data_IF_108004931823
#
_entry.id   IF_108004931823
#
_cell.length_a   1.000
_cell.length_b   1.000
_cell.length_c   1.000
_cell.angle_alpha   90.00
_cell.angle_beta   90.00
_cell.angle_gamma   90.00
#
_symmetry.space_group_name_H-M   'P 1'
#
loop_
_entity.id
_entity.type
_entity.pdbx_description
1 polymer ?
#
# COMPACT_ATOMS: atom_id res chain seq x y z
N UNK A 1 -14.04 -32.71 11.57
CA UNK A 1 -13.03 -32.04 12.35
C UNK A 1 -11.24 -32.28 12.10
N UNK A 2 -11.16 -33.61 12.17
CA UNK A 2 -10.29 -33.95 11.64
C UNK A 2 -9.72 -34.23 10.20
N UNK A 3 -10.50 -34.12 9.38
CA UNK A 3 -10.55 -33.74 7.97
C UNK A 3 -10.35 -32.59 7.68
N UNK A 4 -10.86 -31.72 8.17
CA UNK A 4 -10.28 -30.04 8.22
C UNK A 4 -9.26 -29.55 8.85
N UNK A 5 -8.57 -29.95 9.80
CA UNK A 5 -7.53 -30.15 10.09
C UNK A 5 -5.97 -30.68 9.37
N UNK A 6 -6.60 -31.67 8.47
CA UNK A 6 -5.67 -32.14 7.77
C UNK A 6 -5.30 -31.30 6.39
N UNK A 7 -6.09 -30.66 5.59
CA UNK A 7 -7.01 -30.06 4.38
C UNK A 7 -6.08 -28.76 4.74
N UNK A 8 -6.02 -27.77 6.32
CA UNK A 8 -5.06 -26.52 6.14
C UNK A 8 -3.79 -26.90 6.75
N UNK A 9 -3.44 -28.45 7.07
CA UNK A 9 -1.59 -28.75 7.71
C UNK A 9 -1.15 -28.61 6.14
N UNK A 10 -2.31 -29.82 5.24
CA UNK A 10 -1.84 -30.20 3.90
C UNK A 10 -1.30 -28.75 2.92
N UNK A 11 -2.33 -27.90 2.87
CA UNK A 11 -1.81 -26.85 2.27
C UNK A 11 -1.12 -25.59 2.92
N UNK A 12 -0.62 -25.39 4.17
CA UNK A 12 1.05 -24.81 4.64
C UNK A 12 1.86 -25.99 4.23
N UNK A 13 1.95 -27.06 4.36
CA UNK A 13 2.77 -28.23 4.40
C UNK A 13 3.52 -27.52 2.45
N UNK A 14 2.43 -27.57 1.56
CA UNK A 14 2.34 -27.44 0.19
C UNK A 14 2.54 -26.03 -0.45
N UNK A 15 2.46 -25.23 0.81
CA UNK A 15 2.86 -23.91 -0.10
C UNK A 15 4.43 -23.20 0.00
N UNK A 16 4.93 -24.30 0.63
CA UNK A 16 6.79 -23.87 0.42
C UNK A 16 7.48 -22.68 0.90
N UNK A 17 6.86 -21.88 1.69
CA UNK A 17 6.75 -20.55 2.63
C UNK A 17 8.03 -20.66 3.03
N UNK A 18 8.90 -19.96 2.83
CA UNK A 18 10.01 -19.49 4.12
C UNK A 18 9.52 -18.68 4.53
N UNK A 19 9.50 -18.56 5.72
CA UNK A 19 9.59 -16.82 6.90
C UNK A 19 10.51 -16.83 7.59
N UNK A 20 12.08 -18.04 7.17
CA UNK A 20 13.06 -17.78 8.11
C UNK A 20 13.54 -16.13 7.96
N UNK A 21 14.17 -15.14 9.14
CA UNK A 21 13.94 -13.77 8.91
C UNK A 21 15.57 -13.36 7.90
N UNK A 22 16.23 -14.42 8.39
CA UNK A 22 17.87 -14.37 7.78
C UNK A 22 17.88 -14.54 5.87
N UNK A 23 16.64 -15.03 5.88
CA UNK A 23 16.34 -15.33 4.22
C UNK A 23 15.63 -14.15 3.47
N UNK A 24 14.62 -13.54 4.58
CA UNK A 24 13.46 -12.53 3.87
C UNK A 24 14.58 -11.19 4.02
N UNK A 25 15.61 -11.04 4.89
CA UNK A 25 16.81 -10.08 4.95
C UNK A 25 17.64 -9.71 3.76
N UNK A 26 18.17 -11.15 3.61
CA UNK A 26 18.82 -11.50 2.40
C UNK A 26 18.45 -10.83 1.01
N UNK A 27 17.23 -11.31 0.72
CA UNK A 27 16.01 -11.09 -0.31
C UNK A 27 16.57 -9.69 -0.78
N UNK A 28 15.34 -8.93 0.43
CA UNK A 28 15.29 -7.51 0.68
C UNK A 28 16.49 -6.87 0.02
N UNK A 29 17.74 -7.15 1.21
CA UNK A 29 19.17 -6.48 0.52
C UNK A 29 19.44 -6.52 -0.72
N UNK A 30 19.48 -7.84 -1.69
CA UNK A 30 19.35 -8.02 -3.29
C UNK A 30 18.60 -7.52 -3.65
N UNK A 31 17.04 -7.01 -3.45
CA UNK A 31 16.50 -6.63 -3.95
C UNK A 31 16.57 -4.90 -4.21
N UNK A 32 17.26 -4.66 -3.30
CA UNK A 32 17.45 -2.67 -3.11
C UNK A 32 18.74 -2.83 -3.96
N UNK A 33 19.70 -3.37 -3.57
CA UNK A 33 21.49 -3.69 -4.20
C UNK A 33 20.77 -3.58 -5.96
N UNK A 34 19.85 -4.32 -6.23
CA UNK A 34 19.89 -4.34 -7.75
C UNK A 34 19.05 -3.28 -8.03
N UNK A 35 18.57 -2.90 -7.99
CA UNK A 35 16.89 -2.43 -8.50
C UNK A 35 16.93 -0.67 -7.57
N UNK A 36 17.61 -0.61 -6.50
CA UNK A 36 17.05 0.54 -5.86
C UNK A 36 17.19 2.17 -6.83
N UNK A 37 18.55 1.82 -6.97
CA UNK A 37 19.26 3.16 -8.13
C UNK A 37 18.19 3.38 -9.01
N UNK A 38 17.97 2.83 -9.83
CA UNK A 38 16.84 2.92 -11.23
C UNK A 38 15.72 3.11 -11.00
N UNK A 39 15.06 2.92 -9.84
CA UNK A 39 14.50 3.66 -9.23
C UNK A 39 13.94 4.88 -8.50
N UNK A 40 15.19 5.08 -8.33
CA UNK A 40 15.32 6.61 -7.61
C UNK A 40 15.56 7.78 -8.40
N UNK A 41 14.00 8.06 -9.32
CA UNK A 41 14.31 8.92 -10.70
C UNK A 41 12.85 9.61 -10.10
N UNK A 42 12.92 11.02 -10.70
CA UNK A 42 11.74 11.53 -10.71
C UNK A 42 10.81 10.90 -10.99
N UNK A 43 10.19 10.46 -12.53
CA UNK A 43 9.78 9.80 -12.89
C UNK A 43 8.89 8.99 -12.30
N UNK A 44 9.66 8.02 -11.61
CA UNK A 44 9.23 6.82 -10.78
C UNK A 44 8.78 7.23 -9.61
N UNK A 45 9.17 8.41 -9.06
CA UNK A 45 8.52 9.57 -7.79
C UNK A 45 6.62 9.44 -8.10
N UNK A 46 6.49 10.12 -9.57
CA UNK A 46 5.77 10.68 -10.06
C UNK A 46 4.53 9.23 -10.08
N UNK A 47 4.92 8.63 -10.85
CA UNK A 47 4.25 7.50 -11.04
C UNK A 47 3.65 6.88 -9.87
N UNK A 48 4.99 6.33 -8.77
CA UNK A 48 4.12 6.08 -7.51
C UNK A 48 3.44 6.86 -7.00
N UNK A 49 3.71 7.94 -6.49
CA UNK A 49 2.64 9.25 -6.11
C UNK A 49 0.81 9.13 -6.57
N UNK A 50 0.96 8.91 -8.34
CA UNK A 50 -0.17 8.68 -8.71
C UNK A 50 -0.70 7.37 -8.73
N UNK A 51 -0.22 5.59 -7.94
CA UNK A 51 -0.98 5.05 -7.46
C UNK A 51 -0.82 5.12 -5.55
N UNK A 52 -1.04 5.96 -5.24
CA UNK A 52 -1.14 6.31 -3.82
C UNK A 52 -3.01 5.68 -3.54
N UNK A 53 -2.92 4.99 -2.62
CA UNK A 53 -4.30 5.02 -2.31
C UNK A 53 -3.94 5.78 -1.01
N UNK A 54 -4.61 6.81 -0.95
CA UNK A 54 -4.40 7.82 0.60
C UNK A 54 -5.46 7.45 1.52
N UNK A 55 -5.11 6.98 2.86
CA UNK A 55 -6.42 6.27 3.20
C UNK A 55 -6.10 7.16 4.74
N UNK A 56 -7.01 7.51 5.13
CA UNK A 56 -7.39 7.77 6.62
C UNK A 56 -8.55 7.20 7.19
N UNK A 57 -8.34 6.23 8.05
CA UNK A 57 -8.84 4.45 8.85
C UNK A 57 -8.73 5.39 10.71
N UNK A 58 -8.84 6.65 11.31
CA UNK A 58 -8.63 7.22 12.91
C UNK A 58 -9.58 6.83 13.01
N UNK A 59 -9.44 6.33 14.43
CA UNK A 59 -11.02 6.53 15.35
C UNK A 59 -11.82 7.74 15.72
N UNK A 60 -10.67 8.67 15.15
CA UNK A 60 -11.59 10.32 15.61
C UNK A 60 -12.21 10.75 13.73
N UNK A 61 -12.08 9.99 13.13
CA UNK A 61 -12.47 10.19 11.83
C UNK A 61 -14.47 10.60 11.91
N UNK A 62 -14.56 11.86 10.87
CA UNK A 62 -16.29 12.19 11.30
C UNK A 62 -16.38 12.55 9.51
N UNK A 63 -17.34 13.30 9.36
CA UNK A 63 -17.97 13.13 8.46
C UNK A 63 -17.22 14.87 7.72
N UNK A 64 -16.81 15.61 8.75
CA UNK A 64 -16.16 16.86 8.91
C UNK A 64 -14.56 16.59 8.22
N UNK A 65 -13.75 16.09 9.24
CA UNK A 65 -12.83 15.41 8.71
C UNK A 65 -11.93 14.58 7.64
N UNK A 66 -13.55 13.53 7.28
CA UNK A 66 -12.96 13.06 5.38
C UNK A 66 -13.68 14.22 4.38
N UNK A 67 -14.66 15.03 4.72
CA UNK A 67 -14.73 15.96 3.92
C UNK A 67 -13.67 17.29 3.48
N UNK A 68 -13.17 17.30 4.32
CA UNK A 68 -11.88 18.42 4.50
C UNK A 68 -10.68 17.86 4.20
N UNK A 69 -10.44 16.55 4.21
CA UNK A 69 -9.51 15.49 3.85
C UNK A 69 -9.44 15.27 2.17
N UNK A 70 -10.98 15.05 1.36
CA UNK A 70 -11.17 15.06 0.15
C UNK A 70 -11.31 16.37 -0.38
N UNK A 71 -11.21 17.52 0.48
CA UNK A 71 -11.31 19.17 -0.43
C UNK A 71 -9.46 19.01 -0.40
N UNK A 72 -9.19 18.66 0.12
CA UNK A 72 -7.59 18.59 0.33
C UNK A 72 -6.76 18.01 -1.21
N UNK A 73 -7.55 16.68 -0.99
CA UNK A 73 -7.41 16.12 -1.84
C UNK A 73 -7.55 16.59 -3.26
N UNK A 74 -8.68 16.87 -3.74
CA UNK A 74 -9.66 17.58 -5.01
C UNK A 74 -8.54 19.40 -5.50
N UNK A 75 -8.36 19.53 -4.36
CA UNK A 75 -7.17 20.86 -4.44
C UNK A 75 -6.11 21.13 -4.56
N UNK A 76 -5.39 19.17 -4.23
CA UNK A 76 -4.35 19.24 -4.77
C UNK A 76 -3.67 19.61 -6.46
N UNK A 77 -4.56 18.50 -7.17
CA UNK A 77 -4.66 18.29 -8.46
C UNK A 77 -4.49 19.92 -9.10
N UNK A 78 -5.42 20.73 -8.87
CA UNK A 78 -5.84 22.21 -9.21
C UNK A 78 -3.99 22.70 -8.85
N UNK A 79 -3.60 22.95 -7.72
CA UNK A 79 -2.30 23.07 -7.07
C UNK A 79 -1.28 23.28 -7.72
N UNK A 80 -0.84 21.87 -8.10
CA UNK A 80 0.46 20.74 -8.79
C UNK A 80 -0.51 20.18 -9.92
N UNK A 81 -0.85 20.82 -10.68
CA UNK A 81 -1.55 19.92 -12.60
C UNK A 81 0.19 19.10 -12.57
N UNK A 82 1.12 19.35 -12.91
CA UNK A 82 2.00 18.50 -12.85
C UNK A 82 2.48 17.31 -12.37
N UNK A 83 2.09 17.12 -11.59
CA UNK A 83 1.90 15.81 -10.56
C UNK A 83 1.09 15.11 -10.17
N UNK A 84 -0.26 15.59 -11.29
CA UNK A 84 -1.57 15.13 -11.29
C UNK A 84 -2.25 14.80 -9.49
N UNK A 85 -2.81 13.18 -9.29
CA UNK A 85 -2.91 13.56 -8.06
C UNK A 85 -2.81 11.84 -7.49
N UNK A 86 -3.02 11.53 -6.45
CA UNK A 86 -2.95 10.33 -5.80
C UNK A 86 -4.10 9.26 -6.53
N UNK A 87 -4.48 7.92 -6.83
CA UNK A 87 -4.95 7.20 -7.17
C UNK A 87 -6.67 7.42 -6.57
N UNK A 88 -6.26 7.32 -5.86
CA UNK A 88 -7.83 6.47 -4.63
C UNK A 88 -7.74 7.77 -3.06
N UNK A 89 -8.51 7.77 -2.48
CA UNK A 89 -8.39 8.14 -0.98
C UNK A 89 -9.58 6.48 -0.81
N UNK A 90 -9.23 6.35 0.15
CA UNK A 90 -9.60 5.06 1.30
C UNK A 90 -9.94 5.98 2.57
N UNK A 91 -11.55 5.39 3.05
CA UNK A 91 -12.18 5.80 4.40
C UNK A 91 -13.02 4.98 4.56
N UNK A 92 -13.57 4.56 6.05
CA UNK A 92 -14.82 3.98 6.21
C UNK A 92 -15.58 3.75 5.97
N UNK A 93 -16.38 2.75 5.13
CA UNK A 93 -17.19 2.59 4.63
C UNK A 93 -18.69 4.00 4.83
N UNK A 94 -19.10 3.90 6.00
CA UNK A 94 -19.61 4.94 6.27
C UNK A 94 -19.40 6.66 6.35
N UNK A 95 -18.43 6.80 5.98
CA UNK A 95 -17.94 8.19 5.20
C UNK A 95 -17.83 8.18 3.67
N UNK A 96 -18.01 6.76 2.79
CA UNK A 96 -18.12 7.39 1.62
C UNK A 96 -19.17 7.61 0.42
#
# INVERSE_FOLDING_TARGET
MTEQIDKYHQAIAASKVTTDDAFVAAEVKRILDEHLKENMTQDVYRFLFNTIDLTTLKATDSQRSVAAFTERVNAFEAEHPELKNVAAICVYPNFA
#
